data_IF_650687968570
#
_entry.id   IF_650687968570
#
_cell.length_a   1.000
_cell.length_b   1.000
_cell.length_c   1.000
_cell.angle_alpha   90.00
_cell.angle_beta   90.00
_cell.angle_gamma   90.00
#
_symmetry.space_group_name_H-M   'P 1'
#
loop_
_entity.id
_entity.type
_entity.pdbx_description
1 polymer ?
#
# COMPACT_ATOMS: atom_id res chain seq x y z
N UNK A 1 -6.47 -11.29 -19.92
CA UNK A 1 -6.86 -9.94 -19.05
C UNK A 1 -5.78 -9.44 -18.69
N UNK A 2 -5.40 -7.94 -18.42
CA UNK A 2 -4.63 -7.67 -17.70
C UNK A 2 -4.48 -7.94 -16.71
N UNK A 3 -3.80 -8.38 -16.11
CA UNK A 3 -3.98 -8.70 -14.31
C UNK A 3 -3.30 -6.66 -14.02
N UNK A 4 -4.54 -6.27 -12.92
CA UNK A 4 -4.20 -5.31 -12.09
C UNK A 4 -3.90 -5.18 -10.76
N UNK A 5 -3.00 -4.49 -10.32
CA UNK A 5 -2.73 -4.75 -9.14
C UNK A 5 -3.73 -3.73 -8.21
N UNK A 6 -4.24 -4.08 -6.55
CA UNK A 6 -5.17 -3.42 -6.00
C UNK A 6 -4.61 -3.54 -4.44
N UNK A 7 -5.26 -2.60 -3.63
CA UNK A 7 -4.80 -2.58 -2.11
C UNK A 7 -6.22 -2.43 -1.85
N UNK A 8 -6.84 -3.87 -1.24
CA UNK A 8 -7.67 -4.00 -0.16
C UNK A 8 -7.34 -3.79 1.16
N UNK A 9 -7.82 -2.49 1.89
CA UNK A 9 -8.27 -2.17 3.05
C UNK A 9 -9.69 -2.38 3.96
N UNK A 10 -9.01 -3.27 4.63
CA UNK A 10 -10.71 -3.67 5.88
C UNK A 10 -9.91 -3.08 7.16
N UNK A 11 -11.18 -2.80 8.20
CA UNK A 11 -11.25 -2.42 9.43
C UNK A 11 -11.66 -3.20 10.58
N UNK A 12 -11.85 -4.03 11.40
CA UNK A 12 -12.18 -5.10 12.09
C UNK A 12 -12.40 -4.14 13.58
N UNK A 13 -13.68 -4.67 14.54
CA UNK A 13 -13.47 -4.13 15.71
C UNK A 13 -12.50 -4.50 16.45
N UNK A 14 -12.09 -3.52 17.22
CA UNK A 14 -10.60 -3.18 18.56
C UNK A 14 -10.50 -4.59 19.20
N UNK A 15 -11.75 -5.38 19.50
CA UNK A 15 -12.14 -6.55 20.53
C UNK A 15 -11.80 -7.83 19.74
N UNK A 16 -11.78 -7.70 18.14
CA UNK A 16 -10.94 -9.03 17.53
C UNK A 16 -10.04 -9.63 17.48
N UNK A 17 -10.26 -11.22 18.09
CA UNK A 17 -9.38 -11.50 18.10
C UNK A 17 -7.95 -11.91 17.00
N UNK A 18 -7.16 -12.54 17.45
CA UNK A 18 -6.43 -12.53 15.90
C UNK A 18 -6.76 -13.92 15.11
N UNK A 19 -7.21 -14.96 15.75
CA UNK A 19 -8.13 -16.11 15.17
C UNK A 19 -9.59 -15.84 14.17
N UNK A 20 -9.97 -14.54 14.78
CA UNK A 20 -11.13 -14.03 14.11
C UNK A 20 -10.50 -13.08 12.81
N UNK A 21 -9.43 -12.68 12.91
CA UNK A 21 -8.75 -11.97 12.20
C UNK A 21 -8.36 -12.28 10.61
N UNK A 22 -7.67 -14.21 11.54
CA UNK A 22 -7.21 -15.03 10.38
C UNK A 22 -8.15 -15.95 9.59
N UNK A 23 -9.25 -16.07 10.63
CA UNK A 23 -10.40 -16.94 9.75
C UNK A 23 -11.23 -15.79 8.39
N UNK A 24 -11.17 -14.59 8.84
CA UNK A 24 -11.76 -13.51 7.97
C UNK A 24 -10.85 -13.36 6.15
N UNK A 25 -9.59 -13.32 7.14
CA UNK A 25 -8.28 -13.84 5.88
C UNK A 25 -8.15 -14.73 4.68
N UNK A 26 -8.45 -15.96 5.51
CA UNK A 26 -8.69 -17.04 4.81
C UNK A 26 -10.46 -17.14 4.02
N UNK A 27 -10.99 -16.83 4.00
CA UNK A 27 -12.67 -16.29 3.76
C UNK A 27 -12.37 -15.34 2.14
N UNK A 28 -11.41 -14.27 2.49
CA UNK A 28 -10.87 -13.33 1.27
C UNK A 28 -10.15 -14.10 0.86
N UNK A 29 -8.76 -15.09 0.88
CA UNK A 29 -8.02 -15.62 0.23
C UNK A 29 -8.94 -17.09 -0.76
N UNK A 30 -9.77 -17.48 -0.15
CA UNK A 30 -10.41 -18.55 -0.75
C UNK A 30 -11.27 -18.11 -2.11
N UNK A 31 -11.69 -16.51 -1.74
CA UNK A 31 -12.45 -15.46 -2.90
C UNK A 31 -11.57 -15.39 -3.53
N UNK A 32 -10.14 -14.89 -3.71
CA UNK A 32 -8.97 -14.77 -4.59
C UNK A 32 -8.69 -15.67 -5.38
N UNK A 33 -8.61 -16.65 -4.64
CA UNK A 33 -7.98 -18.26 -5.46
C UNK A 33 -9.12 -18.91 -6.34
N UNK A 34 -10.79 -18.26 -5.67
CA UNK A 34 -11.53 -19.24 -6.30
C UNK A 34 -11.65 -18.02 -8.33
N UNK A 35 -11.27 -16.92 -7.81
CA UNK A 35 -11.55 -15.94 -8.82
C UNK A 35 -10.12 -15.97 -9.63
N UNK A 36 -9.39 -16.44 -9.45
CA UNK A 36 -7.57 -17.01 -10.36
C UNK A 36 -7.01 -15.26 -9.99
N UNK A 37 -7.17 -14.45 -8.47
CA UNK A 37 -6.58 -13.89 -8.19
C UNK A 37 -4.97 -14.25 -7.65
N UNK A 38 -4.37 -13.47 -6.96
CA UNK A 38 -2.94 -13.70 -6.22
C UNK A 38 -3.14 -12.83 -5.27
N UNK A 39 -2.44 -13.33 -3.76
CA UNK A 39 -2.54 -12.38 -3.00
C UNK A 39 -1.11 -11.74 -2.73
N UNK A 40 -0.07 -10.58 -3.46
CA UNK A 40 1.06 -10.23 -3.36
C UNK A 40 1.67 -10.34 -1.90
N UNK A 41 0.74 -10.01 -0.92
CA UNK A 41 1.41 -9.25 0.35
C UNK A 41 -0.03 -9.22 1.15
N UNK A 42 0.39 -9.52 2.61
CA UNK A 42 -0.72 -9.05 3.50
C UNK A 42 0.27 -8.49 4.63
N UNK A 43 -0.70 -6.97 4.78
CA UNK A 43 0.44 -6.34 6.32
C UNK A 43 -0.64 -6.33 7.30
N UNK A 44 -0.42 -7.18 8.27
CA UNK A 44 -1.34 -6.63 9.13
C UNK A 44 -1.04 -5.56 10.24
N UNK A 45 -1.70 -4.14 10.02
CA UNK A 45 -1.43 -3.00 11.09
C UNK A 45 -1.60 -2.79 12.13
N UNK A 46 -2.19 -3.89 12.65
CA UNK A 46 -3.06 -4.24 14.56
C UNK A 46 -3.71 -3.13 14.64
N UNK A 47 -3.93 -2.65 15.67
CA UNK A 47 -5.12 -1.81 16.63
C UNK A 47 -4.63 -0.70 16.09
N UNK A 48 -5.40 0.90 15.65
CA UNK A 48 -5.45 2.10 15.89
C UNK A 48 -6.28 2.46 15.58
N UNK A 49 -6.13 3.71 16.43
CA UNK A 49 -7.15 4.93 16.53
C UNK A 49 -7.42 5.26 15.04
N UNK A 50 -9.11 5.18 15.40
CA UNK A 50 -10.13 6.00 13.86
C UNK A 50 -9.57 7.26 13.77
N UNK A 51 -9.50 8.15 12.38
CA UNK A 51 -9.49 9.63 12.52
C UNK A 51 -11.23 10.02 13.03
N UNK A 52 -12.85 9.15 12.81
CA UNK A 52 -13.76 9.33 13.82
C UNK A 52 -14.18 8.31 14.10
N UNK A 53 -15.26 8.14 14.97
CA UNK A 53 -16.08 6.83 15.13
C UNK A 53 -16.78 6.05 14.21
N UNK A 54 -16.68 5.21 14.18
CA UNK A 54 -17.56 4.41 13.29
C UNK A 54 -18.51 3.32 13.63
N UNK A 55 -19.33 2.91 13.90
CA UNK A 55 -20.36 2.77 14.42
C UNK A 55 -19.77 2.07 15.71
N UNK A 56 -19.94 3.29 16.62
CA UNK A 56 -19.56 3.45 18.16
C UNK A 56 -18.10 2.87 18.47
N UNK A 57 -17.45 2.54 17.56
CA UNK A 57 -15.76 2.27 17.16
C UNK A 57 -14.99 3.19 17.29
N UNK A 58 -14.41 3.51 18.33
CA UNK A 58 -13.00 4.97 18.45
C UNK A 58 -11.88 4.23 17.89
N UNK A 59 -11.63 3.10 17.87
CA UNK A 59 -10.03 2.43 17.24
C UNK A 59 -10.52 0.93 16.37
N UNK A 60 -9.89 0.63 15.71
CA UNK A 60 -9.99 -0.88 14.56
C UNK A 60 -8.51 -1.57 14.60
N UNK A 61 -8.88 -2.79 14.54
CA UNK A 61 -7.72 -3.21 13.49
C UNK A 61 -7.56 -3.25 12.37
N UNK A 62 -6.46 -3.07 11.71
CA UNK A 62 -6.50 -2.49 10.07
C UNK A 62 -5.58 -3.81 9.57
N UNK A 63 -6.04 -3.87 8.47
CA UNK A 63 -5.76 -5.01 7.95
C UNK A 63 -5.49 -4.76 6.24
N UNK A 64 -4.21 -4.90 5.57
CA UNK A 64 -4.10 -4.55 4.13
C UNK A 64 -3.62 -5.66 3.68
N UNK A 65 -4.48 -5.86 2.09
CA UNK A 65 -3.95 -6.60 1.39
C UNK A 65 -3.76 -6.01 -0.64
N UNK A 66 -2.21 -6.83 -0.46
CA UNK A 66 -2.23 -6.15 -1.63
C UNK A 66 -2.59 -7.66 -2.68
N UNK A 67 -3.48 -7.42 -3.60
CA UNK A 67 -4.11 -8.48 -4.43
C UNK A 67 -3.91 -7.92 -6.55
N UNK A 68 -3.33 -9.11 -6.89
CA UNK A 68 -3.19 -9.07 -8.18
C UNK A 68 -4.45 -9.91 -8.68
N UNK A 69 -5.30 -9.25 -9.79
CA UNK A 69 -6.24 -9.87 -10.33
C UNK A 69 -7.10 -9.00 -11.01
N UNK A 70 -8.53 -9.36 -11.54
CA UNK A 70 -9.36 -8.49 -12.69
C UNK A 70 -10.77 -7.98 -11.87
N UNK A 71 -10.74 -6.71 -11.92
CA UNK A 71 -12.05 -5.59 -11.80
C UNK A 71 -13.31 -6.23 -11.11
N UNK A 72 -13.21 -7.67 -11.35
CA UNK A 72 -14.71 -8.46 -11.28
C UNK A 72 -14.45 -9.22 -9.94
N UNK A 73 -13.68 -9.53 -9.46
CA UNK A 73 -12.67 -10.28 -8.51
C UNK A 73 -13.02 -9.15 -7.43
N UNK A 74 -12.34 -7.91 -8.13
CA UNK A 74 -12.79 -6.49 -7.03
C UNK A 74 -14.23 -6.42 -6.60
N UNK A 75 -14.74 -6.61 -7.13
CA UNK A 75 -16.12 -6.30 -6.92
C UNK A 75 -17.22 -7.23 -6.31
N UNK A 76 -16.77 -8.50 -6.41
CA UNK A 76 -16.87 -9.81 -5.64
C UNK A 76 -16.44 -9.72 -4.20
N UNK A 77 -15.33 -9.01 -4.09
CA UNK A 77 -14.73 -8.42 -2.42
C UNK A 77 -15.78 -7.72 -1.63
N UNK A 78 -15.97 -6.42 -2.50
CA UNK A 78 -16.77 -5.64 -1.67
C UNK A 78 -18.16 -6.07 -1.57
N UNK A 79 -18.60 -6.44 -2.68
CA UNK A 79 -20.09 -7.29 -1.94
C UNK A 79 -19.90 -8.29 -1.07
N UNK A 80 -18.91 -9.04 -0.56
CA UNK A 80 -19.17 -9.72 0.36
C UNK A 80 -18.50 -9.06 1.98
N UNK A 81 -17.59 -8.31 1.61
CA UNK A 81 -17.10 -7.63 2.81
C UNK A 81 -18.75 -6.46 3.54
N UNK A 82 -18.55 -6.02 2.20
CA UNK A 82 -20.26 -5.79 2.93
C UNK A 82 -21.29 -5.98 3.68
N UNK A 83 -21.30 -7.81 3.24
CA UNK A 83 -22.62 -8.21 4.13
C UNK A 83 -21.51 -9.02 5.37
N UNK A 84 -20.13 -9.00 5.35
CA UNK A 84 -19.55 -9.11 6.68
C UNK A 84 -20.14 -8.61 7.97
N UNK A 85 -21.24 -8.78 9.06
CA UNK A 85 -20.90 -8.05 10.12
C UNK A 85 -19.56 -7.93 11.19
N UNK A 86 -18.62 -8.51 10.94
CA UNK A 86 -17.14 -8.27 11.35
C UNK A 86 -16.78 -7.06 10.92
N UNK A 87 -16.75 -6.74 9.43
CA UNK A 87 -16.14 -6.12 8.54
C UNK A 87 -16.52 -4.34 9.23
N UNK A 88 -15.96 -4.01 10.37
CA UNK A 88 -16.60 -2.06 10.22
C UNK A 88 -16.00 -1.38 9.15
N UNK A 89 -15.74 -1.37 8.24
CA UNK A 89 -15.31 -0.79 6.72
C UNK A 89 -14.34 -1.25 5.95
N UNK A 90 -14.71 -1.33 4.71
CA UNK A 90 -13.57 -1.72 3.85
C UNK A 90 -13.11 -0.26 2.61
N UNK A 91 -12.00 -0.77 2.16
CA UNK A 91 -11.55 0.23 0.73
C UNK A 91 -10.84 -0.91 -0.44
N UNK A 92 -11.11 -0.59 -1.42
CA UNK A 92 -10.38 -0.90 -2.55
C UNK A 92 -10.07 -0.39 -3.61
N UNK A 93 -8.30 -0.09 -3.40
CA UNK A 93 -7.45 0.93 -4.83
C UNK A 93 -6.97 0.34 -5.49
N UNK A 94 -7.02 0.79 -6.85
CA UNK A 94 -6.18 0.53 -7.74
C UNK A 94 -4.83 1.44 -7.65
N UNK A 95 -3.73 0.41 -7.74
CA UNK A 95 -2.52 0.91 -8.05
C UNK A 95 -1.69 0.88 -8.75
N UNK A 96 -2.21 -0.19 -9.78
CA UNK A 96 -1.11 -0.74 -10.86
C UNK A 96 -0.79 0.59 -11.56
N UNK A 97 -1.13 2.06 -11.70
CA UNK A 97 -0.96 3.02 -12.33
C UNK A 97 0.24 4.15 -11.78
N UNK A 98 -0.10 4.05 -10.46
CA UNK A 98 1.00 5.10 -9.16
C UNK A 98 1.87 3.88 -9.26
N UNK A 99 2.19 2.86 -9.24
CA UNK A 99 3.67 1.95 -9.19
C UNK A 99 3.85 2.09 -10.49
N UNK A 100 3.19 2.30 -11.54
CA UNK A 100 4.27 2.57 -13.13
C UNK A 100 4.93 3.84 -13.07
N UNK A 101 3.95 4.97 -12.19
CA UNK A 101 4.93 5.94 -12.24
C UNK A 101 6.36 6.09 -11.45
N UNK A 102 5.69 5.54 -9.80
CA UNK A 102 6.82 5.39 -9.07
C UNK A 102 8.14 4.83 -10.04
N UNK A 103 7.70 4.08 -10.15
CA UNK A 103 9.01 2.88 -11.05
C UNK A 103 9.58 3.73 -12.12
N UNK A 104 9.04 4.07 -12.96
CA UNK A 104 9.51 5.59 -14.01
C UNK A 104 10.28 6.15 -13.31
N UNK A 105 10.01 6.72 -12.00
CA UNK A 105 10.51 7.82 -11.15
C UNK A 105 11.80 7.69 -10.73
N UNK A 106 11.85 6.24 -10.19
CA UNK A 106 12.73 5.25 -9.30
C UNK A 106 13.81 5.26 -10.20
N UNK A 107 13.01 4.61 -11.75
CA UNK A 107 14.76 4.13 -12.46
C UNK A 107 14.87 5.49 -12.95
N UNK A 108 14.58 6.22 -13.31
CA UNK A 108 15.05 7.76 -13.89
C UNK A 108 15.99 8.84 -12.72
N UNK A 109 15.59 8.68 -11.99
CA UNK A 109 16.40 9.14 -10.41
C UNK A 109 17.99 8.18 -10.36
N UNK A 110 17.50 6.85 -10.42
CA UNK A 110 18.77 6.07 -10.39
C UNK A 110 19.88 6.54 -11.32
N UNK A 111 19.49 6.79 -12.65
CA UNK A 111 19.93 6.44 -13.45
C UNK A 111 20.90 7.83 -14.14
N UNK A 112 20.12 8.97 -13.38
CA UNK A 112 20.75 10.09 -13.44
C UNK A 112 21.85 9.80 -12.60
N UNK A 113 21.57 9.84 -11.23
CA UNK A 113 22.59 9.38 -10.02
C UNK A 113 23.77 8.44 -10.70
N UNK A 114 23.30 7.69 -11.22
CA UNK A 114 24.71 7.07 -11.40
C UNK A 114 25.25 7.73 -12.63
N UNK A 115 24.73 8.31 -13.15
CA UNK A 115 25.06 9.32 -14.26
C UNK A 115 26.55 10.27 -14.25
N UNK A 116 25.75 11.11 -12.57
CA UNK A 116 26.40 12.07 -12.13
C UNK A 116 27.58 11.57 -11.16
N UNK A 117 27.54 10.30 -10.73
CA UNK A 117 28.73 9.51 -10.26
C UNK A 117 29.90 9.28 -10.91
N UNK A 118 29.69 8.40 -12.59
CA UNK A 118 30.81 8.18 -12.96
C UNK A 118 30.91 9.61 -13.47
N UNK A 119 30.48 10.92 -13.47
CA UNK A 119 30.92 12.14 -14.13
C UNK A 119 32.55 12.36 -13.39
N UNK A 120 31.78 12.64 -11.83
CA UNK A 120 32.54 12.14 -10.45
C UNK A 120 33.55 11.76 -10.78
N UNK A 121 34.31 10.42 -11.51
CA UNK A 121 34.68 9.47 -11.36
C UNK A 121 35.04 8.45 -10.07
N UNK A 122 33.29 8.18 -9.79
CA UNK A 122 33.22 7.20 -9.14
C UNK A 122 31.95 6.53 -9.68
N UNK A 123 32.06 5.02 -8.78
CA UNK A 123 31.34 3.58 -9.57
C UNK A 123 29.99 4.67 -9.95
N UNK A 124 29.40 3.64 -10.55
CA UNK A 124 27.65 3.81 -10.79
C UNK A 124 27.14 3.55 -9.92
N UNK A 125 27.31 2.73 -9.04
CA UNK A 125 26.19 2.08 -7.63
C UNK A 125 27.29 1.94 -6.20
N UNK A 126 26.27 3.26 -5.64
CA UNK A 126 27.24 3.28 -4.23
C UNK A 126 27.51 2.08 -3.77
N UNK A 127 29.06 1.89 -2.82
CA UNK A 127 29.35 0.72 -2.32
C UNK A 127 28.77 1.09 -0.92
N UNK A 128 28.65 -0.47 -0.33
CA UNK A 128 28.52 -0.69 0.90
C UNK A 128 29.71 0.34 1.89
N UNK A 129 29.55 1.03 2.57
CA UNK A 129 30.29 1.70 3.90
C UNK A 129 30.59 2.93 3.25
N UNK A 130 29.84 3.54 2.14
CA UNK A 130 30.30 5.32 1.88
C UNK A 130 29.32 5.75 2.39
N UNK A 131 29.64 6.93 3.50
CA UNK A 131 28.89 7.87 3.89
C UNK A 131 28.33 8.92 2.86
N UNK A 132 27.34 9.53 3.52
CA UNK A 132 26.72 9.98 2.78
C UNK A 132 28.19 11.51 3.13
N UNK A 133 27.95 11.82 2.17
CA UNK A 133 29.13 13.45 1.58
C UNK A 133 28.20 14.26 2.04
N UNK A 134 28.23 15.29 3.00
CA UNK A 134 27.56 16.21 3.07
C UNK A 134 26.93 17.48 1.97
N UNK A 135 27.53 16.86 0.74
CA UNK A 135 27.11 17.56 -0.45
C UNK A 135 25.92 17.46 -0.86
N UNK A 136 24.77 17.20 -0.48
CA UNK A 136 23.34 17.37 -0.54
C UNK A 136 22.12 18.19 -0.33
N UNK A 137 22.67 19.78 -0.08
CA UNK A 137 21.98 20.92 -0.30
C UNK A 137 21.88 20.73 -1.48
N UNK A 138 20.81 20.08 -2.32
CA UNK A 138 19.69 20.44 -3.35
C UNK A 138 18.39 20.68 -3.00
N UNK A 139 18.40 21.72 -2.62
CA UNK A 139 16.90 22.31 -1.90
C UNK A 139 15.74 21.79 -2.44
N UNK A 140 15.30 21.07 -2.07
CA UNK A 140 13.61 21.11 -1.33
C UNK A 140 12.88 21.83 -1.15
N UNK A 141 12.85 23.25 -2.56
CA UNK A 141 12.33 24.59 -2.15
C UNK A 141 10.64 23.90 -2.25
N UNK A 142 9.90 23.19 -1.73
CA UNK A 142 8.51 22.28 -2.07
C UNK A 142 8.58 24.00 -0.72
N UNK A 143 7.98 24.86 -1.22
CA UNK A 143 7.44 25.92 -0.74
C UNK A 143 5.75 25.68 -0.79
N UNK A 144 5.20 25.09 -0.17
CA UNK A 144 3.76 24.90 0.18
C UNK A 144 3.16 26.55 0.71
N UNK A 145 2.56 27.29 -0.60
CA UNK A 145 1.99 28.80 -0.07
C UNK A 145 0.84 27.85 0.36
N UNK A 146 0.67 28.39 1.63
CA UNK A 146 -0.44 28.00 2.22
C UNK A 146 -1.47 29.39 1.85
N UNK A 147 -2.50 28.52 1.28
CA UNK A 147 -3.69 29.10 1.06
C UNK A 147 -4.35 29.66 2.55
N UNK A 148 -4.75 30.75 2.72
CA UNK A 148 -5.47 31.53 3.46
C UNK A 148 -6.94 31.80 3.16
N UNK A 149 -7.59 31.46 3.44
CA UNK A 149 -9.18 31.67 3.82
C UNK A 149 -9.87 31.33 4.57
#
# INVERSE_FOLDING_TARGET
MSDRQYELVYILPPDTTEQAVAELHAQVEAVVAKMNGQIEKTDNWGRRRLAYEIGHHKEGVYVLDLINGSGELMKELDRRLRVMDLVIRHMVVRVDEEKKVVDRTRTKRATESARRRVKRGLPAVRQPGEGRSADGEDGEDDRFDGVEV
#
